data_IF_060117853513
#
_entry.id   IF_060117853513
#
_cell.length_a   1.000
_cell.length_b   1.000
_cell.length_c   1.000
_cell.angle_alpha   90.00
_cell.angle_beta   90.00
_cell.angle_gamma   90.00
#
_symmetry.space_group_name_H-M   'P 1'
#
loop_
_entity.id
_entity.type
_entity.pdbx_description
1 polymer ?
#
# COMPACT_ATOMS: atom_id res chain seq x y z
N UNK A 1 -7.66 1.80 -25.24
CA UNK A 1 -8.22 2.69 -24.49
C UNK A 1 -8.55 4.03 -24.73
N UNK A 2 -9.35 4.90 -24.91
CA UNK A 2 -9.08 6.00 -25.76
C UNK A 2 -9.93 7.22 -25.15
N UNK A 3 -9.12 7.31 -23.62
CA UNK A 3 -9.13 8.19 -22.64
C UNK A 3 -8.16 9.38 -23.24
N UNK A 4 -9.04 10.55 -23.01
CA UNK A 4 -8.11 11.98 -23.42
C UNK A 4 -7.40 13.24 -22.15
N UNK A 5 -8.02 11.98 -21.54
CA UNK A 5 -7.58 12.44 -19.59
C UNK A 5 -5.94 11.40 -19.47
N UNK A 6 -5.94 10.92 -19.89
CA UNK A 6 -4.49 9.74 -19.38
C UNK A 6 -3.76 9.94 -20.60
N UNK A 7 -2.60 10.25 -20.10
CA UNK A 7 -1.68 10.20 -20.75
C UNK A 7 -0.88 8.78 -20.64
N UNK A 8 -0.14 8.70 -22.10
CA UNK A 8 0.02 7.27 -22.58
C UNK A 8 0.63 6.52 -21.61
N UNK A 9 1.51 6.70 -20.71
CA UNK A 9 2.25 5.88 -19.28
C UNK A 9 0.69 5.49 -18.73
N UNK A 10 0.21 6.32 -18.11
CA UNK A 10 -1.20 6.34 -17.68
C UNK A 10 -2.25 5.19 -18.08
N UNK A 11 -2.03 5.50 -19.19
CA UNK A 11 -3.08 4.34 -20.54
C UNK A 11 -2.13 2.77 -20.34
N UNK A 12 -0.91 2.94 -20.41
CA UNK A 12 -0.49 1.48 -20.31
C UNK A 12 -0.38 0.63 -19.00
N UNK A 13 -0.24 1.76 -18.02
CA UNK A 13 -0.54 0.81 -16.72
C UNK A 13 -2.04 0.53 -15.92
N UNK A 14 -3.38 1.21 -16.93
CA UNK A 14 -4.24 0.66 -16.08
C UNK A 14 -4.86 -0.78 -17.77
N UNK A 15 -4.12 -0.84 -18.69
CA UNK A 15 -4.51 -2.30 -19.51
C UNK A 15 -3.73 -2.90 -18.68
N UNK A 16 -2.24 -2.54 -18.21
CA UNK A 16 -1.79 -4.00 -18.01
C UNK A 16 -2.46 -4.51 -16.36
N UNK A 17 -3.30 -3.09 -15.41
CA UNK A 17 -3.77 -3.64 -14.82
C UNK A 17 -5.51 -4.07 -14.51
N UNK A 18 -6.06 -4.46 -15.89
CA UNK A 18 -6.97 -5.04 -16.45
C UNK A 18 -6.51 -6.38 -16.53
N UNK A 19 -5.48 -6.19 -17.34
CA UNK A 19 -4.90 -7.95 -17.60
C UNK A 19 -4.72 -8.63 -16.38
N UNK A 20 -3.77 -7.88 -15.26
CA UNK A 20 -3.53 -8.55 -14.42
C UNK A 20 -4.41 -8.88 -13.68
N UNK A 21 -5.62 -8.06 -13.23
CA UNK A 21 -7.18 -8.32 -12.65
C UNK A 21 -7.69 -9.33 -12.96
N UNK A 22 -8.01 -9.68 -14.68
CA UNK A 22 -8.69 -10.63 -14.96
C UNK A 22 -7.47 -12.12 -15.15
N UNK A 23 -6.34 -11.67 -14.99
CA UNK A 23 -5.30 -12.92 -14.58
C UNK A 23 -5.10 -13.58 -16.07
N UNK A 24 -5.18 -12.45 -16.96
CA UNK A 24 -4.88 -12.94 -18.79
C UNK A 24 -3.59 -12.27 -18.66
N UNK A 25 -2.67 -11.23 -18.09
CA UNK A 25 -1.57 -11.11 -18.44
C UNK A 25 -0.12 -12.10 -18.91
N UNK A 26 -0.06 -13.48 -18.53
CA UNK A 26 0.35 -14.43 -18.60
C UNK A 26 0.58 -14.62 -20.25
N UNK A 27 -0.58 -14.76 -20.72
CA UNK A 27 -0.63 -15.17 -21.75
C UNK A 27 -0.69 -13.70 -22.65
N UNK A 28 -0.52 -12.29 -22.63
CA UNK A 28 -0.60 -11.15 -23.43
C UNK A 28 0.90 -10.64 -23.29
N UNK A 29 1.51 -11.17 -24.40
CA UNK A 29 3.01 -10.84 -24.12
C UNK A 29 3.60 -9.22 -25.12
N UNK A 30 2.82 -9.34 -26.29
CA UNK A 30 2.16 -8.38 -26.95
C UNK A 30 1.67 -6.79 -25.71
N UNK A 31 1.35 -6.93 -24.62
CA UNK A 31 0.92 -6.14 -23.35
C UNK A 31 1.84 -5.75 -22.64
N UNK A 32 2.65 -7.01 -22.48
CA UNK A 32 3.68 -6.87 -21.62
C UNK A 32 4.91 -5.98 -21.80
N UNK A 33 5.17 -6.46 -23.22
CA UNK A 33 6.15 -5.44 -24.01
C UNK A 33 5.72 -3.92 -24.11
N UNK A 34 4.42 -3.84 -24.74
CA UNK A 34 4.10 -2.10 -24.70
C UNK A 34 4.28 -1.76 -23.47
N UNK A 35 3.85 -2.14 -22.21
CA UNK A 35 4.15 -1.74 -20.68
C UNK A 35 5.57 -1.29 -20.95
N UNK A 36 6.63 -2.34 -20.90
CA UNK A 36 8.11 -2.15 -20.77
C UNK A 36 8.67 -0.77 -21.79
N UNK A 37 8.08 -0.50 -22.90
CA UNK A 37 8.09 0.95 -23.57
C UNK A 37 8.11 2.09 -22.70
N UNK A 38 7.21 1.62 -21.57
CA UNK A 38 6.48 3.10 -20.94
C UNK A 38 7.20 3.19 -18.93
N UNK A 39 7.68 1.78 -18.54
CA UNK A 39 8.32 1.35 -17.07
C UNK A 39 9.18 0.79 -17.45
N UNK A 40 10.74 0.65 -16.85
CA UNK A 40 11.34 -0.03 -16.66
C UNK A 40 11.37 -0.97 -16.07
N UNK A 41 11.66 -2.32 -15.70
CA UNK A 41 11.35 -3.26 -14.68
C UNK A 41 11.43 -3.35 -13.10
N UNK A 42 12.20 -2.60 -12.54
CA UNK A 42 11.45 -1.85 -11.50
C UNK A 42 10.24 -1.69 -10.84
N UNK A 43 9.74 -0.54 -12.02
CA UNK A 43 8.56 -0.14 -11.86
C UNK A 43 7.71 -1.13 -12.84
N UNK A 44 7.84 -2.09 -13.57
CA UNK A 44 6.73 -2.94 -13.67
C UNK A 44 6.46 -3.68 -12.79
N UNK A 45 7.69 -4.48 -11.95
CA UNK A 45 7.49 -5.59 -10.85
C UNK A 45 6.83 -4.98 -9.82
N UNK A 46 6.46 -3.28 -9.06
CA UNK A 46 5.73 -2.19 -8.25
C UNK A 46 4.46 -2.49 -8.85
N UNK A 47 4.72 -2.11 -9.86
CA UNK A 47 3.17 -2.11 -10.64
C UNK A 47 1.80 -3.05 -10.20
N UNK A 48 3.06 -4.14 -10.92
CA UNK A 48 2.34 -5.60 -11.14
C UNK A 48 2.09 -6.19 -9.35
N UNK A 49 2.97 -5.72 -8.20
CA UNK A 49 2.91 -5.66 -6.78
C UNK A 49 1.28 -5.00 -6.26
N UNK A 50 1.30 -3.79 -6.72
CA UNK A 50 -0.09 -2.90 -6.60
C UNK A 50 -1.34 -3.56 -6.86
N UNK A 51 -1.23 -4.03 -8.13
CA UNK A 51 -2.35 -4.68 -8.96
C UNK A 51 -3.00 -5.98 -7.82
N UNK A 52 -1.87 -7.27 -7.81
CA UNK A 52 -1.98 -7.75 -7.19
C UNK A 52 -2.41 -7.41 -5.66
N UNK A 53 -1.68 -7.24 -4.75
CA UNK A 53 -2.50 -6.20 -3.47
C UNK A 53 -3.95 -5.57 -3.55
N UNK A 54 -4.35 -4.99 -4.29
CA UNK A 54 -5.80 -4.74 -4.64
C UNK A 54 -6.66 -5.70 -5.11
N UNK A 55 -6.23 -6.46 -6.05
CA UNK A 55 -6.53 -7.89 -6.50
C UNK A 55 -6.81 -8.59 -5.27
N UNK A 56 -5.99 -9.01 -4.30
CA UNK A 56 -6.23 -9.40 -2.98
C UNK A 56 -7.51 -9.31 -2.45
N UNK A 57 -7.32 -7.65 -1.60
CA UNK A 57 -8.36 -7.07 -0.66
C UNK A 57 -9.28 -7.25 -1.75
N UNK A 58 -9.87 -6.85 -2.45
CA UNK A 58 -10.99 -7.00 -3.09
C UNK A 58 -11.38 -7.95 -2.41
N UNK A 59 -11.08 -9.23 -3.27
CA UNK A 59 -11.19 -10.30 -2.78
C UNK A 59 -11.66 -11.11 -1.54
N UNK A 60 -10.56 -10.63 -0.76
CA UNK A 60 -10.74 -10.90 0.74
C UNK A 60 -11.60 -9.82 1.40
N UNK A 61 -12.04 -8.75 1.12
CA UNK A 61 -13.31 -8.20 1.76
C UNK A 61 -14.65 -8.18 1.29
N UNK A 62 -14.51 -8.85 0.16
CA UNK A 62 -15.86 -9.01 -1.04
C UNK A 62 -16.08 -10.31 -0.73
N UNK A 63 -15.40 -11.43 -0.12
CA UNK A 63 -15.38 -12.54 0.85
C UNK A 63 -16.29 -12.80 2.14
N UNK A 64 -15.85 -11.83 2.60
CA UNK A 64 -15.56 -11.78 4.14
C UNK A 64 -17.36 -10.72 4.42
N UNK A 65 -17.83 -10.26 3.09
CA UNK A 65 -18.83 -9.16 3.26
C UNK A 65 -18.54 -7.92 4.44
N UNK A 66 -17.17 -7.43 4.53
CA UNK A 66 -16.60 -6.33 5.47
C UNK A 66 -17.41 -5.45 4.97
N UNK A 67 -18.17 -4.59 5.98
CA UNK A 67 -19.03 -3.23 5.34
C UNK A 67 -18.09 -2.25 5.26
N UNK A 68 -18.26 -1.22 4.37
CA UNK A 68 -17.55 0.20 3.96
C UNK A 68 -17.59 0.77 5.34
N UNK A 69 -16.41 0.94 6.22
CA UNK A 69 -16.22 2.34 7.30
C UNK A 69 -17.67 3.37 6.73
N UNK A 70 -18.57 3.77 7.67
CA UNK A 70 -19.28 5.14 7.55
C UNK A 70 -18.17 6.22 7.14
N UNK A 71 -18.96 6.71 6.17
CA UNK A 71 -18.12 8.23 6.16
C UNK A 71 -17.67 9.37 7.24
N UNK A 72 -18.39 9.40 8.02
CA UNK A 72 -17.72 10.32 9.25
C UNK A 72 -16.84 9.20 10.05
N UNK A 73 -16.59 8.10 9.97
CA UNK A 73 -15.96 7.29 10.66
C UNK A 73 -14.04 7.41 10.22
N UNK A 74 -14.20 7.75 8.53
CA UNK A 74 -13.16 7.67 7.69
C UNK A 74 -12.98 9.19 7.75
N UNK A 75 -13.57 10.62 7.86
CA UNK A 75 -13.54 11.60 8.78
C UNK A 75 -12.25 12.10 9.68
N UNK A 76 -12.81 10.90 10.40
CA UNK A 76 -11.66 11.39 11.81
C UNK A 76 -10.11 11.35 11.41
N UNK A 77 -9.75 10.31 10.40
CA UNK A 77 -8.84 9.96 10.19
C UNK A 77 -7.94 11.16 9.94
N UNK A 78 -7.40 11.86 11.18
CA UNK A 78 -6.85 13.55 10.90
C UNK A 78 -5.50 12.59 10.46
N UNK A 79 -4.35 13.98 9.52
CA UNK A 79 -3.25 13.69 9.01
C UNK A 79 -2.31 13.14 10.48
N UNK A 80 -1.52 12.11 9.83
CA UNK A 80 -0.83 11.72 11.11
C UNK A 80 -0.22 12.13 11.74
N UNK A 81 -0.23 12.27 13.37
CA UNK A 81 -0.98 13.47 14.38
C UNK A 81 0.83 14.51 14.15
N UNK A 82 0.06 15.25 13.62
CA UNK A 82 1.01 16.41 14.45
C UNK A 82 1.83 16.25 15.85
N UNK A 83 3.12 15.79 15.59
CA UNK A 83 3.78 15.62 17.26
C UNK A 83 3.67 16.94 17.70
N UNK A 84 3.06 16.62 18.69
CA UNK A 84 2.85 17.88 20.04
C UNK A 84 4.35 17.93 20.46
N UNK A 85 5.36 19.17 20.69
CA UNK A 85 6.79 18.64 21.03
C UNK A 85 6.42 18.73 23.01
N UNK A 86 5.34 18.98 22.89
CA UNK A 86 5.25 18.83 24.63
C UNK A 86 4.82 17.53 25.26
N UNK A 87 3.92 17.02 24.75
CA UNK A 87 3.75 15.78 24.87
C UNK A 87 5.08 14.69 24.84
N UNK A 88 5.83 14.83 23.60
CA UNK A 88 6.99 14.15 23.43
C UNK A 88 7.79 14.67 24.26
N UNK A 89 8.08 15.47 24.82
CA UNK A 89 8.96 16.13 26.14
C UNK A 89 8.68 15.16 27.17
N UNK A 90 7.27 15.26 27.49
CA UNK A 90 6.81 14.67 28.22
C UNK A 90 6.87 12.74 28.56
N UNK A 91 7.12 11.87 27.29
CA UNK A 91 7.58 11.28 27.26
C UNK A 91 8.72 10.67 27.33
N UNK A 92 9.53 11.66 26.89
CA UNK A 92 11.17 11.32 27.29
C UNK A 92 11.43 11.58 28.39
N UNK A 93 10.73 12.34 29.15
CA UNK A 93 10.63 12.62 30.63
C UNK A 93 10.45 11.31 31.88
N UNK A 94 9.31 11.09 31.41
CA UNK A 94 8.81 9.92 31.70
C UNK A 94 9.88 8.51 31.59
N UNK A 95 10.55 8.53 30.67
CA UNK A 95 11.50 7.69 30.03
C UNK A 95 12.48 7.62 30.80
N UNK A 96 12.61 8.44 31.04
CA UNK A 96 13.95 9.22 31.68
C UNK A 96 14.15 8.77 33.37
N UNK A 97 13.29 9.18 33.87
CA UNK A 97 12.90 8.59 34.91
C UNK A 97 12.71 7.35 35.35
N UNK A 98 12.41 6.60 34.46
CA UNK A 98 12.15 5.31 34.70
C UNK A 98 13.10 4.11 33.78
N UNK A 99 14.25 4.63 33.66
CA UNK A 99 15.48 4.61 32.41
C UNK A 99 16.15 3.12 33.49
N UNK A 100 15.83 1.70 33.25
CA UNK A 100 16.50 0.65 33.75
C UNK A 100 18.12 0.80 33.60
N UNK A 101 18.24 0.28 34.89
CA UNK A 101 20.14 0.11 34.73
C UNK A 101 20.37 -1.05 34.14
N UNK A 102 19.43 -1.82 33.94
CA UNK A 102 19.86 -3.11 32.88
C UNK A 102 18.72 -3.53 32.57
N UNK A 103 18.71 -3.23 30.99
CA UNK A 103 17.77 -3.49 29.81
C UNK A 103 17.02 -5.23 30.14
N UNK A 104 15.39 -5.94 30.03
CA UNK A 104 15.67 -6.88 30.17
C UNK A 104 15.86 -8.13 29.30
N UNK A 105 16.93 -9.03 29.70
CA UNK A 105 17.60 -9.43 28.47
C UNK A 105 16.05 -10.19 27.46
N UNK A 106 16.26 -10.48 26.20
CA UNK A 106 15.34 -11.26 25.53
C UNK A 106 15.08 -12.56 25.95
N UNK A 107 13.32 -12.97 26.31
CA UNK A 107 13.33 -14.38 26.68
C UNK A 107 14.29 -15.41 25.79
N UNK A 108 14.76 -16.65 26.51
CA UNK A 108 15.37 -17.29 26.19
C UNK A 108 14.31 -18.19 24.89
N UNK A 109 15.43 -18.46 23.97
CA UNK A 109 14.69 -19.14 22.23
C UNK A 109 14.25 -20.70 23.08
N UNK A 110 13.30 -20.53 24.00
CA UNK A 110 12.76 -22.34 23.65
C UNK A 110 11.95 -22.40 22.92
#
# INVERSE_FOLDING_TARGET
MDSQLLNDREKAAVLWAEHVTKNTARSRDDVFEHVRTKFNEQEVVELTMICGLFNFRNRYMDSLQIPLEPIDEVDKIKKSARLNPDNLKRYLELILENWPKKFPEPNPDD
#
